data_IF_928928466349
#
_entry.id   IF_928928466349
#
_cell.length_a   1.000
_cell.length_b   1.000
_cell.length_c   1.000
_cell.angle_alpha   90.00
_cell.angle_beta   90.00
_cell.angle_gamma   90.00
#
_symmetry.space_group_name_H-M   'P 1'
#
loop_
_entity.id
_entity.type
_entity.pdbx_description
1 polymer ?
#
# COMPACT_ATOMS: atom_id res chain seq x y z
N UNK A 1 13.34 -6.73 -7.47
CA UNK A 1 12.90 -5.19 -7.15
C UNK A 1 13.08 -4.74 -5.44
N UNK A 2 13.03 -3.96 -5.02
CA UNK A 2 13.01 -4.22 -3.58
C UNK A 2 11.53 -4.18 -2.65
N UNK A 3 10.75 -3.44 -2.91
CA UNK A 3 9.64 -3.49 -2.38
C UNK A 3 8.67 -4.74 -2.75
N UNK A 4 8.73 -5.06 -4.54
CA UNK A 4 7.56 -6.34 -5.08
C UNK A 4 8.40 -7.19 -5.47
N UNK A 5 7.65 -8.34 -5.26
CA UNK A 5 7.97 -9.80 -5.68
C UNK A 5 7.72 -10.17 -7.00
N UNK A 6 8.07 -9.69 -8.11
CA UNK A 6 7.67 -10.50 -9.11
C UNK A 6 7.49 -11.93 -9.79
N UNK A 7 8.22 -12.87 -8.78
CA UNK A 7 7.56 -14.28 -8.88
C UNK A 7 6.59 -14.12 -8.76
N UNK A 8 6.17 -14.01 -7.56
CA UNK A 8 4.47 -14.07 -6.54
C UNK A 8 3.57 -13.07 -7.80
N UNK A 9 4.14 -12.22 -8.41
CA UNK A 9 2.84 -11.22 -8.49
C UNK A 9 2.48 -12.15 -10.54
N UNK A 10 3.62 -13.13 -10.81
CA UNK A 10 3.38 -13.93 -11.65
C UNK A 10 2.37 -14.58 -11.48
N UNK A 11 2.72 -15.75 -10.18
CA UNK A 11 2.14 -17.00 -9.52
C UNK A 11 1.08 -16.25 -9.33
N UNK A 12 0.45 -15.20 -8.36
CA UNK A 12 -0.39 -14.43 -8.24
C UNK A 12 -1.94 -14.67 -9.41
N UNK A 13 -1.36 -14.39 -10.61
CA UNK A 13 -2.03 -13.45 -11.62
C UNK A 13 -1.68 -15.07 -13.31
N UNK A 14 -1.41 -16.27 -12.62
CA UNK A 14 -1.44 -17.37 -13.24
C UNK A 14 -0.42 -17.38 -14.33
N UNK A 15 0.75 -16.87 -14.16
CA UNK A 15 1.68 -16.29 -15.46
C UNK A 15 0.86 -15.81 -16.57
N UNK A 16 0.16 -15.19 -16.50
CA UNK A 16 -1.32 -14.86 -17.60
C UNK A 16 -0.96 -12.88 -18.09
N UNK A 17 0.20 -12.59 -18.84
CA UNK A 17 0.51 -11.54 -19.14
C UNK A 17 -0.53 -10.07 -19.33
N UNK A 18 -2.20 -10.52 -19.89
CA UNK A 18 -3.23 -10.33 -19.82
C UNK A 18 -3.50 -9.37 -18.51
N UNK A 19 -3.52 -10.63 -17.53
CA UNK A 19 -4.09 -10.56 -16.34
C UNK A 19 -2.86 -9.94 -15.44
N UNK A 20 -1.70 -9.54 -15.57
CA UNK A 20 -0.97 -9.30 -14.88
C UNK A 20 -1.42 -7.24 -15.57
N UNK A 21 -1.26 -7.23 -16.30
CA UNK A 21 -0.66 -5.64 -17.22
C UNK A 21 -2.88 -5.29 -16.61
N UNK A 22 -4.04 -6.05 -16.17
CA UNK A 22 -4.83 -5.61 -15.87
C UNK A 22 -4.74 -5.18 -14.46
N UNK A 23 -4.21 -6.37 -13.48
CA UNK A 23 -3.75 -6.12 -12.12
C UNK A 23 -2.68 -5.24 -11.66
N UNK A 24 -1.81 -4.67 -12.59
CA UNK A 24 -1.04 -3.55 -12.20
C UNK A 24 -1.45 -2.37 -12.36
N UNK A 25 -2.36 -2.19 -13.59
CA UNK A 25 -2.97 -0.91 -14.26
C UNK A 25 -4.17 -0.25 -12.98
N UNK A 26 -4.97 -1.22 -13.15
CA UNK A 26 -5.91 -1.35 -11.62
C UNK A 26 -5.15 -0.38 -10.12
N UNK A 27 -3.92 -1.50 -9.75
CA UNK A 27 -3.15 -1.34 -8.67
C UNK A 27 -2.57 0.36 -8.63
N UNK A 28 -1.96 0.67 -10.00
CA UNK A 28 -1.34 1.74 -9.86
C UNK A 28 -2.33 3.36 -10.08
N UNK A 29 -3.66 2.85 -10.16
CA UNK A 29 -4.77 3.78 -10.08
C UNK A 29 -5.90 3.72 -8.71
N UNK A 30 -5.53 2.84 -8.23
CA UNK A 30 -6.32 2.85 -7.11
C UNK A 30 -5.56 3.36 -5.69
N UNK A 31 -4.63 2.34 -5.50
CA UNK A 31 -3.33 2.30 -4.83
C UNK A 31 -3.06 4.26 -4.13
N UNK A 32 -2.55 5.17 -5.37
CA UNK A 32 -2.79 6.41 -4.67
C UNK A 32 -4.24 6.79 -4.11
N UNK A 33 -5.65 6.60 -4.58
CA UNK A 33 -6.35 7.49 -3.98
C UNK A 33 -6.59 6.99 -2.67
N UNK A 34 -6.24 5.76 -2.40
CA UNK A 34 -6.51 5.50 -0.86
C UNK A 34 -5.45 5.76 -0.45
N UNK A 35 -4.50 5.97 -0.59
CA UNK A 35 -3.10 6.57 0.38
C UNK A 35 -3.95 8.28 0.17
N UNK A 36 -4.17 8.72 -0.12
CA UNK A 36 -4.84 9.77 -0.14
C UNK A 36 -6.10 10.31 0.49
N UNK A 37 -6.80 9.54 0.61
CA UNK A 37 -7.58 9.40 1.63
C UNK A 37 -7.27 9.11 2.97
N UNK A 38 -6.20 8.26 3.06
CA UNK A 38 -5.32 7.85 4.56
C UNK A 38 -4.55 9.69 5.14
N UNK A 39 -4.04 10.18 3.75
CA UNK A 39 -3.66 11.28 4.11
C UNK A 39 -4.46 12.08 4.60
N UNK A 40 -5.66 11.87 4.39
CA UNK A 40 -6.55 13.19 4.80
C UNK A 40 -7.05 12.92 5.86
N UNK A 41 -7.95 11.79 6.40
CA UNK A 41 -8.23 11.40 7.51
C UNK A 41 -6.84 11.13 8.83
N UNK A 42 -5.66 11.29 8.60
CA UNK A 42 -4.36 12.23 9.31
C UNK A 42 -4.68 13.98 9.34
N UNK A 43 -4.90 14.56 8.81
CA UNK A 43 -4.90 15.95 8.29
C UNK A 43 -6.53 16.37 9.10
N UNK A 44 -7.33 15.36 9.33
CA UNK A 44 -9.12 15.32 9.80
C UNK A 44 -8.55 15.48 11.09
N UNK A 45 -7.59 14.45 11.49
CA UNK A 45 -7.45 13.76 12.87
C UNK A 45 -8.20 12.58 13.48
N UNK A 46 -8.95 12.02 12.08
CA UNK A 46 -10.24 11.25 12.43
C UNK A 46 -9.38 9.56 12.47
N UNK A 47 -9.24 8.72 13.96
CA UNK A 47 -8.05 8.22 14.06
C UNK A 47 -9.40 6.60 14.08
N UNK A 48 -10.60 6.72 13.80
CA UNK A 48 -11.65 5.34 13.14
C UNK A 48 -11.35 5.46 11.33
N UNK A 49 -11.22 7.12 10.93
CA UNK A 49 -11.10 6.39 9.77
C UNK A 49 -9.75 6.24 9.03
N UNK A 50 -8.66 6.55 9.28
CA UNK A 50 -7.13 6.07 9.76
C UNK A 50 -6.82 4.72 9.54
N UNK A 51 -7.85 3.99 10.80
CA UNK A 51 -7.37 2.83 10.98
C UNK A 51 -8.08 2.06 9.77
N UNK A 52 -9.33 2.60 9.12
CA UNK A 52 -9.97 1.78 8.51
C UNK A 52 -9.72 1.97 7.16
N UNK A 53 -8.91 3.22 6.88
CA UNK A 53 -8.49 3.16 5.49
C UNK A 53 -6.24 1.83 5.67
N UNK A 54 -5.84 2.26 6.60
CA UNK A 54 -4.96 1.23 6.83
C UNK A 54 -5.52 -0.08 6.56
N UNK A 55 -7.09 -0.43 6.97
CA UNK A 55 -7.04 -2.00 6.78
C UNK A 55 -7.31 -2.24 5.56
N UNK A 56 -8.25 -1.13 4.92
CA UNK A 56 -8.50 -1.22 3.65
C UNK A 56 -7.22 -1.75 2.61
N UNK A 57 -6.23 -0.51 2.92
CA UNK A 57 -4.60 -0.96 1.86
C UNK A 57 -3.82 -2.16 2.01
N UNK A 58 -4.33 -2.12 3.38
CA UNK A 58 -3.18 -3.18 4.12
C UNK A 58 -3.40 -4.91 3.15
N UNK A 59 -4.44 -5.42 2.90
CA UNK A 59 -4.58 -6.52 2.22
C UNK A 59 -3.88 -6.73 -0.01
N UNK A 60 -4.08 -5.36 -0.18
CA UNK A 60 -3.23 -5.10 -1.27
C UNK A 60 -2.07 -5.43 -1.50
N UNK A 61 -0.65 -5.52 -0.45
CA UNK A 61 0.28 -5.36 0.18
C UNK A 61 0.75 -7.35 -0.63
N UNK A 62 -0.10 -7.71 0.01
CA UNK A 62 -0.12 -9.43 0.12
C UNK A 62 -0.01 -9.61 -1.86
N UNK A 63 -0.83 -9.24 -2.56
CA UNK A 63 -0.82 -9.60 -3.80
C UNK A 63 0.73 -9.31 -4.71
N UNK A 64 1.77 -8.83 -4.32
CA UNK A 64 2.56 -7.89 -4.90
C UNK A 64 4.09 -8.59 -4.12
N UNK A 65 3.83 -8.93 -2.94
CA UNK A 65 4.91 -9.53 -2.05
C UNK A 65 5.47 -8.41 -0.97
N UNK A 66 4.67 -7.45 -1.45
CA UNK A 66 5.05 -6.24 0.06
C UNK A 66 4.70 -6.51 1.64
N UNK A 67 5.88 -7.65 2.00
CA UNK A 67 5.03 -7.67 3.31
C UNK A 67 5.46 -6.93 4.19
N UNK A 68 6.79 -5.88 4.17
CA UNK A 68 7.23 -5.29 5.04
C UNK A 68 5.84 -3.90 5.27
N UNK A 69 5.47 -3.39 4.17
CA UNK A 69 4.41 -2.72 3.79
C UNK A 69 3.24 -2.94 4.56
N UNK A 70 3.26 -4.23 4.64
CA UNK A 70 1.76 -4.81 5.27
C UNK A 70 1.75 -5.07 6.41
N UNK A 71 2.98 -5.04 7.14
CA UNK A 71 3.41 -5.34 8.46
C UNK A 71 3.34 -3.64 8.81
N UNK A 72 3.57 -2.62 8.31
CA UNK A 72 3.50 -0.80 8.67
C UNK A 72 1.94 -0.48 8.64
N UNK A 73 1.19 -1.18 8.02
CA UNK A 73 -0.23 -0.67 7.58
C UNK A 73 -0.73 -1.40 8.67
N UNK A 74 -0.49 -2.48 9.33
CA UNK A 74 -1.23 -3.19 10.20
C UNK A 74 -0.65 -2.30 11.77
N UNK A 75 0.56 -1.95 11.91
CA UNK A 75 1.27 -1.10 13.08
C UNK A 75 0.17 0.42 12.85
N UNK A 76 0.20 1.35 11.75
CA UNK A 76 -0.80 1.97 11.42
C UNK A 76 -2.49 1.37 12.02
N UNK A 77 -2.62 0.66 11.59
CA UNK A 77 -3.75 0.26 11.77
C UNK A 77 -4.56 -0.09 13.17
N UNK A 78 -3.49 -0.10 14.00
CA UNK A 78 -3.56 -1.05 15.70
C UNK A 78 -2.89 0.20 16.48
N UNK A 79 -2.04 1.18 16.26
CA UNK A 79 -1.86 1.95 16.89
C UNK A 79 -3.17 3.47 16.65
N UNK A 80 -3.56 3.35 15.80
CA UNK A 80 -4.91 4.53 15.33
C UNK A 80 -6.25 3.87 16.40
N UNK A 81 -6.40 2.19 16.32
CA UNK A 81 -7.37 1.39 16.88
C UNK A 81 -7.09 2.15 18.49
N UNK A 82 -5.67 1.98 19.27
CA UNK A 82 -5.32 2.49 20.68
C UNK A 82 -5.18 3.84 20.78
N UNK A 83 -6.04 4.64 20.25
CA UNK A 83 -5.39 6.46 20.14
C UNK A 83 -4.07 6.69 20.70
N UNK A 84 -3.20 6.40 19.91
CA UNK A 84 -2.09 6.65 19.43
C UNK A 84 -2.04 8.25 19.35
N UNK A 85 -1.01 9.06 19.47
CA UNK A 85 -0.95 10.72 18.97
C UNK A 85 -0.65 10.67 17.67
N UNK A 86 -1.44 12.08 17.00
CA UNK A 86 -1.80 11.94 15.66
C UNK A 86 0.08 11.91 15.09
N UNK A 87 0.92 12.69 15.81
CA UNK A 87 2.02 13.14 15.43
C UNK A 87 3.03 11.65 15.07
N UNK A 88 2.52 10.41 16.09
CA UNK A 88 3.04 9.59 15.97
C UNK A 88 2.47 8.45 14.59
N UNK A 89 1.52 8.73 14.33
CA UNK A 89 0.61 8.06 13.62
C UNK A 89 0.99 8.97 11.91
N UNK A 90 1.41 10.30 12.22
CA UNK A 90 1.47 10.76 10.89
C UNK A 90 3.53 10.48 10.44
N UNK A 91 4.28 10.44 11.55
CA UNK A 91 5.49 10.09 11.48
C UNK A 91 5.84 8.36 10.90
N UNK A 92 4.60 7.32 11.23
CA UNK A 92 4.38 6.34 10.84
C UNK A 92 4.19 6.14 9.32
N UNK A 93 2.94 7.01 9.02
CA UNK A 93 2.91 7.41 7.79
C UNK A 93 3.53 7.79 6.52
N UNK A 94 4.64 9.17 6.96
CA UNK A 94 5.62 9.10 6.52
C UNK A 94 6.41 8.48 6.10
N UNK A 95 6.69 6.94 6.57
CA UNK A 95 7.80 5.96 6.62
C UNK A 95 6.83 5.43 4.79
N UNK A 96 5.71 4.77 5.55
CA UNK A 96 4.87 4.08 4.78
C UNK A 96 4.89 4.83 2.87
N UNK A 97 4.21 5.85 3.07
CA UNK A 97 4.57 6.89 2.33
C UNK A 97 5.39 7.44 1.14
N UNK A 98 6.98 7.14 1.70
CA UNK A 98 8.22 6.99 1.04
C UNK A 98 8.23 5.93 0.19
N UNK A 99 8.16 4.65 0.94
CA UNK A 99 8.33 3.59 0.45
C UNK A 99 7.10 2.93 -0.61
N UNK A 100 5.96 3.75 -0.28
CA UNK A 100 4.55 2.90 -1.56
C UNK A 100 5.01 3.90 -2.80
N UNK A 101 5.33 5.21 -2.52
CA UNK A 101 6.58 5.44 -4.25
C UNK A 101 7.59 4.97 -5.20
N UNK A 102 8.13 4.59 -4.02
CA UNK A 102 9.14 3.53 -4.53
C UNK A 102 8.34 2.15 -5.05
N UNK A 103 7.39 1.89 -4.38
CA UNK A 103 6.84 0.70 -4.60
C UNK A 103 5.89 0.62 -5.82
N UNK A 104 5.19 2.03 -5.93
CA UNK A 104 4.82 2.13 -7.25
C UNK A 104 5.39 2.76 -8.54
N UNK A 105 6.54 3.56 -8.54
CA UNK A 105 7.75 3.23 -9.25
C UNK A 105 7.95 1.93 -9.72
N UNK A 106 8.43 0.96 -8.89
CA UNK A 106 8.75 -0.49 -9.18
C UNK A 106 7.74 -1.50 -9.99
N UNK A 107 6.76 -1.11 -9.98
CA UNK A 107 5.59 -1.61 -10.30
C UNK A 107 5.18 -0.95 -11.92
N UNK A 108 5.63 0.75 -11.92
CA UNK A 108 5.47 0.79 -12.99
C UNK A 108 6.57 0.67 -14.21
N UNK A 109 7.89 0.41 -13.27
CA UNK A 109 8.74 -0.05 -14.27
C UNK A 109 8.44 -1.80 -14.59
N UNK A 110 8.32 -2.29 -13.65
CA UNK A 110 7.56 -3.78 -14.04
C UNK A 110 6.50 -3.93 -15.31
N UNK A 111 5.11 -3.00 -15.41
CA UNK A 111 4.49 -3.03 -16.46
C UNK A 111 4.68 -2.74 -17.65
N UNK A 112 6.06 -2.02 -17.97
CA UNK A 112 6.86 -1.80 -18.96
C UNK A 112 7.76 -2.87 -19.82
N UNK A 113 8.15 -3.86 -18.55
CA UNK A 113 9.30 -5.28 -18.94
C UNK A 113 8.13 -6.08 -19.42
N UNK A 114 6.67 -6.44 -19.48
CA UNK A 114 5.47 -7.60 -20.06
C UNK A 114 4.88 -6.49 -21.22
#
# INVERSE_FOLDING_TARGET
MNHIDIELINQNMFDSHELIKQFVSMYLIQTPVDLDKLRQALAEGDLQKIGDTAHHIKPTMDYIGAFHLKEKFEELETNSKNEASLDSLRATFGVIDIEMKELLFELEQYEKTI
#
